data_IF_163284846358
#
_entry.id   IF_163284846358
#
_cell.length_a   1.000
_cell.length_b   1.000
_cell.length_c   1.000
_cell.angle_alpha   90.00
_cell.angle_beta   90.00
_cell.angle_gamma   90.00
#
_symmetry.space_group_name_H-M   'P 1'
#
loop_
_entity.id
_entity.type
_entity.pdbx_description
1 polymer ?
#
# COMPACT_ATOMS: atom_id res chain seq x y z
N UNK A 1 -33.14 0.89 0.93
CA UNK A 1 -32.53 0.23 0.21
C UNK A 1 -31.01 0.79 0.18
N UNK A 2 -30.09 0.03 1.60
CA UNK A 2 -28.60 0.12 1.08
C UNK A 2 -28.58 -0.72 -0.25
N UNK A 3 -28.11 1.03 -0.49
CA UNK A 3 -27.50 0.80 -2.36
C UNK A 3 -26.74 -0.45 -2.51
N UNK A 4 -27.61 -1.39 -2.75
CA UNK A 4 -26.98 -2.74 -2.70
C UNK A 4 -26.66 -2.98 -4.21
N UNK A 5 -26.41 -1.67 -5.30
CA UNK A 5 -25.86 -1.77 -6.46
C UNK A 5 -24.18 -2.13 -6.19
N UNK A 6 -24.05 -3.71 -7.22
CA UNK A 6 -22.99 -4.19 -6.46
C UNK A 6 -21.99 -3.14 -7.20
N UNK A 7 -20.61 -2.89 -6.44
CA UNK A 7 -19.67 -1.78 -6.11
C UNK A 7 -18.92 -2.26 -7.63
N UNK A 8 -19.64 -1.47 -8.31
CA UNK A 8 -18.61 -1.31 -9.93
C UNK A 8 -17.67 -0.96 -9.69
N UNK A 9 -16.39 -1.91 -10.08
CA UNK A 9 -15.11 -1.72 -10.00
C UNK A 9 -15.40 -0.98 -11.22
N UNK A 10 -14.61 0.59 -11.68
CA UNK A 10 -14.36 1.19 -12.49
C UNK A 10 -13.00 0.27 -13.23
N UNK A 11 -13.07 0.58 -14.56
CA UNK A 11 -12.73 -0.19 -14.92
C UNK A 11 -10.91 0.03 -14.61
N UNK A 12 -10.59 1.10 -14.67
CA UNK A 12 -9.06 1.34 -13.68
C UNK A 12 -8.78 0.56 -12.71
N UNK A 13 -9.54 0.56 -11.77
CA UNK A 13 -9.63 0.04 -10.46
C UNK A 13 -9.37 -1.79 -10.88
N UNK A 14 -10.24 -2.07 -11.83
CA UNK A 14 -10.18 -3.39 -12.19
C UNK A 14 -8.87 -3.83 -12.52
N UNK A 15 -8.13 -2.73 -13.19
CA UNK A 15 -7.05 -3.25 -14.33
C UNK A 15 -5.61 -3.33 -13.07
N UNK A 16 -5.91 -2.20 -12.52
CA UNK A 16 -4.67 -2.57 -11.52
C UNK A 16 -4.72 -3.99 -9.95
N UNK A 17 -6.39 -3.83 -10.13
CA UNK A 17 -6.58 -5.12 -9.08
C UNK A 17 -5.71 -6.79 -9.46
N UNK A 18 -6.45 -6.82 -11.04
CA UNK A 18 -6.13 -7.41 -11.77
C UNK A 18 -4.41 -7.59 -12.32
N UNK A 19 -4.43 -7.21 -12.07
CA UNK A 19 -2.21 -6.98 -12.70
C UNK A 19 -1.71 -7.48 -11.03
N UNK A 20 -2.29 -6.53 -9.45
CA UNK A 20 -1.68 -7.38 -8.34
C UNK A 20 -2.07 -9.06 -8.49
N UNK A 21 -3.34 -8.87 -8.70
CA UNK A 21 -3.52 -10.64 -8.80
C UNK A 21 -2.74 -11.82 -9.14
N UNK A 22 -2.11 -11.11 -10.49
CA UNK A 22 -1.07 -11.27 -11.53
C UNK A 22 0.39 -11.51 -11.29
N UNK A 23 0.63 -11.14 -9.69
CA UNK A 23 1.55 -10.74 -9.15
C UNK A 23 3.07 -9.62 -9.78
N UNK A 24 1.86 -9.09 -10.26
CA UNK A 24 2.71 -7.74 -10.69
C UNK A 24 3.07 -6.28 -9.10
N UNK A 25 4.45 -6.02 -9.76
CA UNK A 25 4.68 -4.64 -8.92
C UNK A 25 4.22 -3.87 -9.33
N UNK A 26 3.36 -2.82 -8.77
CA UNK A 26 2.79 -1.92 -9.43
C UNK A 26 3.20 -0.14 -8.73
N UNK A 27 3.02 0.58 -9.46
CA UNK A 27 3.10 1.81 -8.57
C UNK A 27 2.37 2.84 -9.33
N UNK A 28 1.46 3.30 -8.72
CA UNK A 28 0.00 3.58 -9.51
C UNK A 28 -0.39 5.58 -9.28
N UNK A 29 -0.41 6.55 -10.14
CA UNK A 29 -0.71 7.36 -9.80
C UNK A 29 -1.90 8.20 -10.32
N UNK A 30 -3.19 7.85 -9.29
CA UNK A 30 -4.42 8.22 -9.20
C UNK A 30 -5.05 9.55 -8.57
N UNK A 31 -6.36 9.87 -8.72
CA UNK A 31 -6.50 10.86 -8.05
C UNK A 31 -6.96 10.06 -6.52
N UNK A 32 -7.09 11.37 -5.89
CA UNK A 32 -7.63 10.58 -4.36
C UNK A 32 -8.89 9.96 -4.41
N UNK A 33 -9.85 10.23 -5.16
CA UNK A 33 -11.33 9.60 -5.63
C UNK A 33 -10.89 8.19 -6.16
N UNK A 34 -10.09 7.72 -6.17
CA UNK A 34 -9.66 6.11 -7.13
C UNK A 34 -10.11 5.11 -6.39
N UNK A 35 -9.94 5.16 -4.88
CA UNK A 35 -10.65 3.89 -3.98
C UNK A 35 -9.67 3.22 -4.12
N UNK A 36 -8.43 3.69 -3.61
CA UNK A 36 -7.08 2.77 -2.99
C UNK A 36 -7.55 1.62 -1.99
N UNK A 37 -8.14 2.37 -1.19
CA UNK A 37 -8.62 0.99 -0.13
C UNK A 37 -9.19 -0.37 -0.26
N UNK A 38 -10.16 -0.07 -1.57
CA UNK A 38 -11.16 -0.93 -2.40
C UNK A 38 -9.81 -2.11 -2.96
N UNK A 39 -9.35 -1.36 -3.34
CA UNK A 39 -8.35 -2.57 -4.03
C UNK A 39 -7.49 -3.03 -3.27
N UNK A 40 -7.11 -2.30 -1.83
CA UNK A 40 -6.15 -3.04 -0.77
C UNK A 40 -6.94 -4.45 -0.26
N UNK A 41 -8.57 -3.67 -0.49
CA UNK A 41 -8.96 -4.76 0.57
C UNK A 41 -9.52 -5.97 -0.41
N UNK A 42 -9.99 -5.83 -1.56
CA UNK A 42 -10.17 -6.58 -2.48
C UNK A 42 -8.65 -7.85 -2.90
N UNK A 43 -7.38 -7.29 -2.39
CA UNK A 43 -6.76 -7.98 -2.80
C UNK A 43 -6.73 -8.74 -1.40
N UNK A 44 -5.96 -8.37 -0.43
CA UNK A 44 -6.36 -9.17 0.61
C UNK A 44 -7.00 -10.36 1.15
N UNK A 45 -8.75 -10.23 0.63
CA UNK A 45 -9.54 -10.64 0.68
C UNK A 45 -9.21 -12.14 0.19
N UNK A 46 -9.04 -12.03 -1.48
CA UNK A 46 -8.83 -12.69 -2.48
C UNK A 46 -7.14 -13.34 -2.43
N UNK A 47 -6.25 -13.08 -2.16
CA UNK A 47 -4.83 -13.54 -1.54
C UNK A 47 -4.68 -14.00 -0.45
N UNK A 48 -5.60 -13.51 0.74
CA UNK A 48 -5.11 -14.04 1.95
C UNK A 48 -3.57 -13.95 2.20
N UNK A 49 -3.15 -12.89 1.88
CA UNK A 49 -1.09 -13.09 1.76
C UNK A 49 -1.54 -13.35 3.69
N UNK A 50 0.09 -13.85 4.00
CA UNK A 50 0.56 -14.16 5.53
C UNK A 50 0.68 -12.47 6.07
N UNK A 51 1.47 -12.19 4.98
CA UNK A 51 1.90 -10.63 5.98
C UNK A 51 2.47 -9.19 4.73
N UNK A 52 1.39 -8.45 5.36
CA UNK A 52 0.78 -7.01 4.84
C UNK A 52 1.11 -5.79 5.58
N UNK A 53 1.86 -5.16 4.93
CA UNK A 53 2.89 -4.14 5.58
C UNK A 53 2.51 -2.65 4.82
N UNK A 54 2.27 -2.22 5.64
CA UNK A 54 1.28 -0.90 4.57
C UNK A 54 1.33 0.33 5.39
N UNK A 55 2.74 1.44 4.87
CA UNK A 55 3.15 2.64 5.01
C UNK A 55 2.48 3.42 4.82
N UNK A 56 1.81 4.26 5.85
CA UNK A 56 0.85 6.09 5.36
C UNK A 56 1.87 6.82 5.72
N UNK A 57 1.74 8.14 4.97
CA UNK A 57 2.05 9.00 5.56
C UNK A 57 2.08 9.95 7.45
N UNK A 58 1.05 10.05 7.70
CA UNK A 58 0.77 10.01 8.88
C UNK A 58 0.15 8.96 10.00
N UNK A 59 0.38 9.59 11.47
CA UNK A 59 -0.42 8.82 12.35
C UNK A 59 -1.79 8.74 12.50
N UNK A 60 -2.57 9.56 12.11
CA UNK A 60 -3.59 10.25 11.88
C UNK A 60 -4.64 9.09 10.77
N UNK A 61 -3.64 9.15 9.61
CA UNK A 61 -4.04 8.48 8.48
C UNK A 61 -3.74 6.57 8.55
N UNK A 62 -2.67 6.58 9.57
CA UNK A 62 -2.61 4.96 10.13
C UNK A 62 -4.03 4.51 11.13
N UNK A 63 -4.41 5.17 12.01
CA UNK A 63 -5.26 4.88 12.75
C UNK A 63 -6.28 5.15 11.97
N UNK A 64 -6.69 5.57 11.12
CA UNK A 64 -8.02 5.57 9.91
C UNK A 64 -7.84 4.29 9.23
N UNK A 65 -6.95 4.19 8.38
CA UNK A 65 -6.95 2.39 8.05
C UNK A 65 -6.92 1.46 9.05
N UNK A 66 -6.50 1.42 10.11
CA UNK A 66 -5.96 0.35 10.92
C UNK A 66 -7.66 0.22 11.28
N UNK A 67 -9.11 1.32 11.69
CA UNK A 67 -10.03 1.06 11.85
C UNK A 67 -11.12 0.62 10.73
N UNK A 68 -10.26 0.87 9.70
CA UNK A 68 -11.25 0.47 8.45
C UNK A 68 -10.86 -1.54 8.49
N UNK A 69 -8.80 -1.58 8.54
CA UNK A 69 -8.84 -2.94 8.50
C UNK A 69 -9.30 -3.81 9.47
N UNK A 70 -9.49 -3.19 10.40
CA UNK A 70 -9.84 -4.25 12.08
C UNK A 70 -11.20 -4.65 11.64
N UNK A 71 -11.93 -3.48 10.95
CA UNK A 71 -13.57 -3.95 11.17
C UNK A 71 -13.66 -5.26 9.91
N UNK A 72 -12.85 -5.28 9.10
CA UNK A 72 -12.92 -6.11 7.90
C UNK A 72 -12.20 -7.80 8.57
N UNK A 73 -10.89 -7.90 9.18
CA UNK A 73 -9.75 -8.80 9.21
C UNK A 73 -9.40 -9.20 10.40
N UNK A 74 -10.10 -8.66 11.18
CA UNK A 74 -9.63 -8.64 13.11
C UNK A 74 -9.79 -10.29 12.75
N UNK A 75 -10.59 -10.95 12.74
CA UNK A 75 -10.74 -12.08 13.15
C UNK A 75 -9.78 -13.20 12.13
N UNK A 76 -9.37 -12.84 11.05
CA UNK A 76 -8.08 -13.27 10.74
C UNK A 76 -6.56 -13.04 10.69
N UNK A 77 -6.50 -11.78 11.38
CA UNK A 77 -5.53 -11.26 10.88
C UNK A 77 -5.33 -10.59 12.49
N UNK A 78 -3.83 -10.58 12.54
CA UNK A 78 -3.47 -9.86 13.86
C UNK A 78 -2.68 -8.41 13.35
N UNK A 79 -3.80 -7.28 13.57
CA UNK A 79 -3.39 -5.66 13.16
C UNK A 79 -2.17 -5.31 13.86
N UNK A 80 -1.00 -4.51 13.21
CA UNK A 80 0.08 -4.49 14.23
C UNK A 80 0.13 -2.90 13.58
N UNK A 81 0.37 -1.81 14.55
CA UNK A 81 0.54 -0.30 15.11
C UNK A 81 1.42 -0.14 15.84
N UNK A 82 1.86 -0.97 15.99
CA UNK A 82 3.50 -0.40 17.55
C UNK A 82 4.45 -1.16 17.14
N UNK A 83 5.57 -0.91 17.78
CA UNK A 83 7.11 -0.56 16.92
C UNK A 83 7.23 -2.29 18.22
N UNK A 84 6.23 -2.76 19.32
CA UNK A 84 6.78 -3.94 19.91
C UNK A 84 6.00 -5.13 20.14
N UNK A 85 4.81 -5.19 18.82
CA UNK A 85 4.13 -6.22 19.04
C UNK A 85 5.01 -7.62 18.76
N UNK A 86 4.19 -8.82 19.47
CA UNK A 86 4.49 -10.02 18.78
C UNK A 86 4.22 -10.48 17.45
N UNK A 87 5.05 -10.91 16.56
CA UNK A 87 4.08 -11.00 14.87
C UNK A 87 3.86 -12.72 15.24
N UNK A 88 2.68 -12.56 14.30
CA UNK A 88 1.86 -14.03 14.28
C UNK A 88 2.20 -14.76 13.22
N UNK A 89 1.28 -15.78 13.23
CA UNK A 89 1.02 -16.55 11.73
C UNK A 89 0.90 -15.71 10.64
N UNK A 90 -0.10 -14.86 10.72
CA UNK A 90 -0.82 -13.62 9.68
C UNK A 90 -1.52 -12.22 10.57
N UNK A 91 -0.66 -11.28 9.74
CA UNK A 91 -0.24 -9.64 10.50
C UNK A 91 -0.45 -9.06 9.21
N UNK A 92 -1.60 -7.39 9.49
CA UNK A 92 -1.60 -6.70 8.24
C UNK A 92 -0.55 -5.49 9.26
N UNK A 93 0.55 -4.80 9.31
CA UNK A 93 1.21 -3.88 9.86
C UNK A 93 0.32 -2.29 9.24
N UNK A 94 0.26 -1.45 10.09
CA UNK A 94 -0.23 -0.68 9.56
C UNK A 94 0.67 0.54 10.52
N UNK A 95 1.61 1.33 9.39
CA UNK A 95 2.16 2.55 10.54
C UNK A 95 3.02 3.76 9.59
N UNK A 96 2.98 4.47 10.03
CA UNK A 96 4.29 5.48 9.31
C UNK A 96 5.28 4.87 9.28
N UNK A 97 6.14 5.50 8.89
CA UNK A 97 7.73 4.70 7.81
C UNK A 97 8.48 4.66 9.58
N UNK A 98 8.51 5.43 10.14
CA UNK A 98 9.32 5.61 11.09
C UNK A 98 9.42 4.13 12.34
N UNK A 99 8.14 4.01 12.43
CA UNK A 99 8.10 2.87 13.21
C UNK A 99 8.10 1.28 12.19
N UNK A 100 8.12 1.21 10.96
CA UNK A 100 8.71 0.34 10.33
C UNK A 100 10.05 -0.80 10.51
N UNK A 101 11.18 0.61 11.26
CA UNK A 101 12.43 0.27 11.14
C UNK A 101 12.34 -0.71 12.68
N UNK A 102 11.93 -0.60 13.44
CA UNK A 102 11.27 -1.97 14.63
C UNK A 102 10.96 -3.04 14.01
N UNK A 103 11.22 -3.24 12.41
CA UNK A 103 10.76 -4.81 12.47
C UNK A 103 11.56 -4.99 11.41
N UNK A 104 12.88 -4.51 10.93
CA UNK A 104 13.74 -4.39 9.90
C UNK A 104 14.35 -5.79 10.23
N UNK A 105 14.26 -6.17 11.56
CA UNK A 105 15.35 -7.67 12.06
C UNK A 105 13.97 -8.53 12.10
N UNK A 106 13.23 -8.37 12.77
CA UNK A 106 12.37 -9.31 12.82
C UNK A 106 11.25 -10.26 11.88
N UNK A 107 11.58 -9.12 10.98
CA UNK A 107 10.23 -9.41 9.98
C UNK A 107 11.72 -10.48 8.76
N UNK A 108 11.33 -11.68 8.32
CA UNK A 108 11.89 -12.67 7.59
C UNK A 108 11.15 -12.27 5.76
N UNK A 109 10.21 -12.15 5.94
CA UNK A 109 9.08 -11.89 4.87
C UNK A 109 8.06 -11.57 4.80
N UNK A 110 7.88 -10.37 3.54
CA UNK A 110 6.81 -9.47 3.41
C UNK A 110 6.07 -10.05 2.00
N UNK A 111 4.92 -10.46 2.37
CA UNK A 111 4.31 -11.10 1.23
C UNK A 111 3.36 -9.91 0.16
N UNK A 112 3.23 -8.54 0.53
CA UNK A 112 2.45 -7.19 -0.07
C UNK A 112 2.78 -5.98 1.12
N UNK A 113 3.79 -5.20 0.22
CA UNK A 113 4.16 -4.03 0.60
C UNK A 113 3.14 -3.05 -0.22
N UNK A 114 2.62 -1.96 0.92
CA UNK A 114 2.10 -1.30 0.34
C UNK A 114 2.33 0.31 1.08
N UNK A 115 2.68 1.03 0.26
CA UNK A 115 3.18 2.34 0.49
C UNK A 115 2.24 3.45 -0.38
N UNK A 116 1.62 4.59 0.60
CA UNK A 116 1.07 5.50 0.26
C UNK A 116 1.81 6.41 0.35
N UNK A 117 1.74 7.42 -0.92
CA UNK A 117 2.54 8.92 -1.06
C UNK A 117 3.81 8.13 -1.16
N UNK A 118 4.34 7.12 -1.48
CA UNK A 118 5.66 6.75 -1.90
C UNK A 118 6.48 7.89 -2.61
N UNK A 119 5.83 8.44 -3.59
CA UNK A 119 6.87 9.68 -4.19
C UNK A 119 7.78 10.87 -3.15
N UNK A 120 7.48 11.12 -1.74
CA UNK A 120 7.75 11.43 -1.22
C UNK A 120 9.48 10.94 -0.43
N UNK A 121 9.30 9.86 -1.15
CA UNK A 121 10.92 9.56 -1.36
C UNK A 121 11.86 9.64 -1.83
N UNK A 122 11.88 11.02 -2.65
CA UNK A 122 12.20 11.58 -3.58
C UNK A 122 13.46 12.47 -3.23
N UNK A 123 14.52 12.46 -3.41
CA UNK A 123 15.39 13.74 -3.02
C UNK A 123 14.72 15.01 -3.63
N UNK A 124 13.75 15.36 -3.87
CA UNK A 124 12.98 16.71 -4.14
C UNK A 124 12.67 16.94 -2.83
N UNK A 125 11.97 16.12 -2.05
CA UNK A 125 11.68 16.12 -0.40
C UNK A 125 12.80 16.38 0.36
N UNK A 126 13.82 17.52 0.51
CA UNK A 126 14.61 17.44 0.63
C UNK A 126 14.40 17.60 2.76
N UNK A 127 13.77 16.95 2.98
CA UNK A 127 13.51 16.29 4.97
C UNK A 127 14.14 14.75 5.64
N UNK A 128 13.84 14.97 6.34
CA UNK A 128 14.88 13.80 7.35
C UNK A 128 13.84 12.18 7.30
N UNK A 129 12.31 12.62 6.52
CA UNK A 129 11.34 11.90 6.50
C UNK A 129 11.32 11.24 5.26
N UNK A 130 12.26 12.00 4.43
CA UNK A 130 12.28 11.48 2.60
C UNK A 130 13.28 10.32 3.26
N UNK A 131 14.13 10.77 3.66
CA UNK A 131 15.70 9.48 3.49
C UNK A 131 14.98 8.41 4.24
N UNK A 132 14.20 8.66 6.00
CA UNK A 132 13.49 7.37 6.20
C UNK A 132 12.06 7.53 5.83
N UNK A 133 11.85 7.25 4.55
CA UNK A 133 10.79 7.01 3.95
C UNK A 133 11.34 5.80 3.02
N UNK A 134 12.49 6.18 2.01
CA UNK A 134 13.50 5.81 0.84
C UNK A 134 14.40 4.36 1.76
N UNK A 135 15.00 4.76 3.14
CA UNK A 135 15.46 3.53 3.73
C UNK A 135 14.37 2.69 3.98
N UNK A 136 12.94 2.51 4.46
CA UNK A 136 12.04 1.53 4.68
C UNK A 136 11.60 0.82 3.56
N UNK A 137 11.36 1.72 2.28
CA UNK A 137 11.20 1.24 1.07
C UNK A 137 12.20 0.29 0.79
N UNK A 138 13.28 0.72 0.77
CA UNK A 138 14.75 -0.62 0.22
C UNK A 138 14.81 -1.97 0.96
N UNK A 139 14.82 -1.32 2.77
CA UNK A 139 14.90 -1.98 3.52
C UNK A 139 13.96 -3.27 3.53
N UNK A 140 12.38 -2.99 3.36
CA UNK A 140 11.46 -4.04 3.51
C UNK A 140 10.93 -4.43 2.03
N UNK A 141 11.50 -3.79 1.04
CA UNK A 141 11.22 -3.96 -0.62
C UNK A 141 12.32 -5.32 -0.62
N UNK A 142 13.48 -5.23 -0.15
CA UNK A 142 14.22 -6.61 -0.07
C UNK A 142 13.33 -7.89 0.08
N UNK A 143 12.96 -7.81 1.19
CA UNK A 143 11.87 -9.00 1.60
C UNK A 143 10.37 -8.96 1.32
N UNK A 144 10.06 -8.33 0.38
CA UNK A 144 8.50 -8.38 -0.10
C UNK A 144 8.88 -9.03 -1.87
N UNK A 145 7.95 -10.14 -1.48
CA UNK A 145 7.59 -10.71 -2.24
C UNK A 145 6.82 -9.60 -3.51
N UNK A 146 6.33 -9.01 -3.40
CA UNK A 146 5.14 -7.91 -3.90
C UNK A 146 5.19 -6.34 -3.23
N UNK A 147 4.87 -5.63 -4.21
CA UNK A 147 5.05 -4.10 -3.66
C UNK A 147 3.59 -3.05 -4.64
N UNK A 148 2.84 -2.61 -3.89
CA UNK A 148 2.19 -2.11 -4.34
C UNK A 148 2.19 -0.28 -3.87
N UNK A 149 3.03 0.45 -4.61
CA UNK A 149 3.30 1.85 -4.30
C UNK A 149 2.06 2.87 -5.13
N UNK A 150 1.27 4.01 -4.20
CA UNK A 150 0.98 4.74 -4.54
C UNK A 150 1.09 6.32 -3.89
N UNK A 151 0.49 7.46 -5.33
CA UNK A 151 0.75 8.70 -5.32
C UNK A 151 -0.67 9.42 -5.99
N UNK A 152 -0.71 10.40 -5.79
CA UNK A 152 -1.58 11.49 -6.09
C UNK A 152 -1.15 11.81 -7.25
N UNK A 153 -1.75 12.02 -8.50
CA UNK A 153 -1.32 12.86 -9.24
C UNK A 153 -0.38 13.30 -9.91
N UNK A 154 1.17 12.54 -10.44
CA UNK A 154 2.49 12.70 -10.22
C UNK A 154 2.30 12.38 -12.00
N UNK A 155 3.06 13.26 -12.51
CA UNK A 155 2.98 13.61 -13.80
C UNK A 155 4.22 11.84 -14.11
N UNK A 156 5.33 11.87 -13.70
CA UNK A 156 6.76 10.74 -14.03
C UNK A 156 6.69 10.29 -12.86
N UNK A 157 7.59 8.96 -12.81
CA UNK A 157 8.38 8.21 -12.22
C UNK A 157 9.85 7.82 -12.80
N UNK A 158 10.65 8.65 -12.02
CA UNK A 158 12.28 8.24 -12.41
C UNK A 158 12.37 7.19 -12.46
N UNK A 159 13.23 5.97 -13.29
CA UNK A 159 13.35 5.12 -12.19
C UNK A 159 14.57 5.08 -11.37
N UNK A 160 14.15 4.62 -10.17
CA UNK A 160 15.01 4.74 -8.97
C UNK A 160 14.78 3.01 -8.16
N UNK A 161 16.02 3.08 -7.23
CA UNK A 161 16.32 1.67 -6.45
C UNK A 161 15.14 1.28 -6.08
N UNK A 162 13.90 2.48 -5.28
CA UNK A 162 13.16 1.78 -4.63
C UNK A 162 11.75 1.68 -5.55
N UNK A 163 12.12 2.44 -6.80
CA UNK A 163 11.00 1.39 -8.01
C UNK A 163 11.26 0.94 -8.81
N UNK A 164 12.35 -0.02 -9.03
CA UNK A 164 13.03 -0.95 -9.64
C UNK A 164 12.18 -2.02 -9.97
N UNK A 165 11.93 -2.67 -11.09
CA UNK A 165 10.82 -3.86 -11.69
C UNK A 165 9.66 -3.31 -11.39
N UNK A 166 9.09 -2.29 -11.23
CA UNK A 166 8.01 -1.67 -10.97
C UNK A 166 6.89 -0.96 -12.22
N UNK A 167 5.75 -1.88 -12.50
CA UNK A 167 5.30 -1.04 -13.76
C UNK A 167 4.66 0.01 -12.79
N UNK A 168 4.89 1.36 -14.03
CA UNK A 168 3.86 2.34 -13.43
C UNK A 168 2.95 2.54 -14.30
N UNK A 169 1.59 3.00 -13.76
CA UNK A 169 -0.04 3.13 -14.09
C UNK A 169 -0.23 4.77 -14.13
N UNK A 170 -1.01 5.86 -14.76
CA UNK A 170 -0.80 6.96 -14.38
C UNK A 170 -2.52 6.40 -14.82
N UNK A 171 -3.27 6.87 -13.86
CA UNK A 171 -4.97 7.24 -13.84
C UNK A 171 -5.41 8.65 -13.80
N UNK A 172 -5.42 9.33 -15.40
CA UNK A 172 -6.03 10.78 -15.21
C UNK A 172 -7.17 10.67 -15.90
N UNK A 173 -7.86 9.64 -16.53
CA UNK A 173 -9.18 9.68 -17.05
C UNK A 173 -10.37 9.05 -16.35
N UNK A 174 -9.70 8.96 -14.93
CA UNK A 174 -10.62 8.07 -13.90
C UNK A 174 -12.40 8.89 -13.87
N UNK A 175 -12.06 10.20 -14.42
CA UNK A 175 -13.52 10.90 -14.44
C UNK A 175 -14.43 10.63 -15.71
N UNK A 176 -14.39 10.31 -16.55
CA UNK A 176 -14.52 10.04 -17.96
C UNK A 176 -15.38 8.55 -18.19
N UNK A 177 -14.58 7.42 -17.04
CA UNK A 177 -15.03 6.34 -17.03
C UNK A 177 -16.40 6.14 -16.56
N UNK A 178 -16.69 7.57 -15.72
CA UNK A 178 -18.52 7.45 -15.67
C UNK A 178 -19.40 7.54 -16.23
N UNK A 179 -19.28 8.02 -17.13
CA UNK A 179 -20.28 8.43 -18.34
C UNK A 179 -20.44 7.14 -19.46
#
# INVERSE_FOLDING_TARGET
>A
VGDKTPVTLHSAQSRVLKRLLLGENIAVSAPTSFGKSFIIDAFISIRKPDNVVIIVPTIALADETRRRIEHKFSRFYKIITTTDATITERNIFIFPQERSFAYFDKLEKIDMLIVDEFYKASSMFDDSRSSSLLSAMIELGKISRQRYYLAPNIHKISDNVFTEGMQFMRLTDFKTVIT
#
